data_IF_974157768144
#
_entry.id   IF_974157768144
#
_cell.length_a   1.000
_cell.length_b   1.000
_cell.length_c   1.000
_cell.angle_alpha   90.00
_cell.angle_beta   90.00
_cell.angle_gamma   90.00
#
_symmetry.space_group_name_H-M   'P 1'
#
loop_
_entity.id
_entity.type
_entity.pdbx_description
1 polymer ?
#
# COMPACT_ATOMS: atom_id res chain seq x y z
N UNK A 1 5.20 -0.68 -18.81
CA UNK A 1 4.45 -1.56 -17.47
C UNK A 1 5.88 -1.75 -16.66
N UNK A 2 5.73 -0.92 -15.59
CA UNK A 2 6.34 -1.25 -14.01
C UNK A 2 5.67 -2.49 -12.86
N UNK A 3 5.80 -2.91 -12.16
CA UNK A 3 5.47 -3.52 -11.30
C UNK A 3 5.38 -2.52 -10.29
N UNK A 4 4.39 -2.88 -9.43
CA UNK A 4 4.31 -1.65 -7.85
C UNK A 4 3.08 -0.29 -7.94
N UNK A 5 3.75 0.65 -8.20
CA UNK A 5 2.54 1.49 -8.76
C UNK A 5 2.97 2.30 -9.87
N UNK A 6 1.94 3.15 -10.28
CA UNK A 6 1.90 4.23 -11.00
C UNK A 6 0.82 5.88 -10.22
N UNK A 7 2.22 6.69 -10.37
CA UNK A 7 1.71 7.96 -9.81
C UNK A 7 1.09 9.07 -10.95
N UNK A 8 0.37 9.19 -11.38
CA UNK A 8 -0.31 9.76 -12.13
C UNK A 8 -0.67 11.79 -11.78
N UNK A 9 -0.07 12.94 -11.95
CA UNK A 9 -0.30 13.75 -12.06
C UNK A 9 -0.47 15.22 -13.19
N UNK A 10 -1.67 15.44 -12.65
CA UNK A 10 -2.17 16.95 -13.55
C UNK A 10 -2.59 18.13 -12.56
N UNK A 11 -2.31 19.30 -13.04
CA UNK A 11 -3.20 20.84 -12.51
C UNK A 11 -4.27 20.55 -12.89
N UNK A 12 -5.45 20.65 -11.95
CA UNK A 12 -6.65 20.44 -12.46
C UNK A 12 -6.69 21.92 -13.59
N UNK A 13 -7.74 22.43 -14.70
CA UNK A 13 -7.52 22.68 -15.56
C UNK A 13 -8.56 24.17 -15.46
N UNK A 14 -9.45 23.93 -14.39
CA UNK A 14 -10.40 24.86 -13.93
C UNK A 14 -10.67 24.65 -12.50
N UNK A 15 -11.70 25.36 -11.74
CA UNK A 15 -12.26 25.67 -10.94
C UNK A 15 -13.27 24.11 -10.41
N UNK A 16 -13.34 23.48 -9.62
CA UNK A 16 -14.22 22.05 -9.15
C UNK A 16 -14.97 22.16 -8.07
N UNK A 17 -16.14 22.51 -8.38
CA UNK A 17 -17.53 22.44 -7.48
C UNK A 17 -17.67 21.20 -6.60
N UNK A 18 -17.94 21.93 -5.21
CA UNK A 18 -18.03 20.79 -4.26
C UNK A 18 -19.15 19.68 -5.29
N UNK A 19 -19.19 18.55 -4.94
CA UNK A 19 -20.11 17.71 -5.35
C UNK A 19 -19.72 17.25 -6.78
N UNK A 20 -18.68 17.98 -7.48
CA UNK A 20 -18.32 17.17 -8.81
C UNK A 20 -18.02 15.72 -8.48
N UNK A 21 -18.31 15.08 -9.43
CA UNK A 21 -17.77 13.74 -9.63
C UNK A 21 -16.62 12.92 -10.34
N UNK A 22 -15.41 12.61 -9.87
CA UNK A 22 -14.31 11.92 -10.46
C UNK A 22 -14.58 11.07 -10.68
N UNK A 23 -14.60 10.47 -11.89
CA UNK A 23 -14.74 9.05 -12.41
C UNK A 23 -13.33 8.75 -13.09
N UNK A 24 -12.84 7.47 -12.71
CA UNK A 24 -12.00 6.60 -13.29
C UNK A 24 -12.02 5.55 -13.90
N UNK A 25 -12.23 5.43 -14.93
CA UNK A 25 -12.80 4.54 -16.28
C UNK A 25 -11.51 3.06 -16.30
N UNK A 26 -11.94 2.19 -16.08
CA UNK A 26 -10.84 0.87 -15.89
C UNK A 26 -9.34 1.58 -15.18
N UNK A 27 -9.62 1.86 -14.04
CA UNK A 27 -8.32 1.61 -13.02
C UNK A 27 -8.47 0.27 -12.43
N UNK A 28 -7.01 -0.25 -12.62
CA UNK A 28 -6.02 -1.14 -12.11
C UNK A 28 -5.06 -1.13 -11.61
N UNK A 29 -5.13 -0.92 -10.33
CA UNK A 29 -6.71 -1.64 -9.25
C UNK A 29 -7.02 -1.31 -8.41
N UNK A 30 -6.07 -0.69 -7.36
CA UNK A 30 -6.70 0.16 -6.14
C UNK A 30 -5.80 1.55 -6.48
N UNK A 31 -7.22 2.56 -6.16
CA UNK A 31 -6.57 3.78 -6.53
C UNK A 31 -6.13 4.89 -5.34
N UNK A 32 -5.42 5.84 -4.61
CA UNK A 32 -5.72 6.97 -3.92
C UNK A 32 -5.62 8.10 -4.65
N UNK A 33 -6.66 8.69 -4.24
CA UNK A 33 -6.63 10.58 -5.07
C UNK A 33 -6.26 11.27 -4.01
N UNK A 34 -5.44 12.10 -4.10
CA UNK A 34 -5.01 13.09 -3.35
C UNK A 34 -5.07 14.73 -4.15
N UNK A 35 -5.10 15.50 -3.38
CA UNK A 35 -5.32 17.21 -4.10
C UNK A 35 -4.30 17.82 -3.43
N UNK A 36 -3.53 18.78 -4.04
CA UNK A 36 -2.35 19.26 -3.34
C UNK A 36 -1.71 18.56 -2.22
N UNK A 37 -1.55 16.93 -2.19
CA UNK A 37 -0.63 16.00 -0.90
C UNK A 37 -2.18 15.75 -0.31
N UNK A 38 -3.13 16.10 -0.10
CA UNK A 38 -4.39 15.61 0.60
C UNK A 38 -5.28 14.86 0.20
N UNK A 39 -4.92 13.31 0.67
CA UNK A 39 -6.07 12.47 0.37
C UNK A 39 -7.25 12.69 0.45
N UNK A 40 -8.30 12.51 -0.54
CA UNK A 40 -9.85 12.56 -0.63
C UNK A 40 -10.24 11.65 -0.47
N UNK A 41 -10.28 10.42 -1.17
CA UNK A 41 -10.56 9.03 -1.14
C UNK A 41 -9.96 7.87 -1.77
N UNK A 42 -10.31 6.48 -1.73
CA UNK A 42 -9.50 5.28 -2.54
C UNK A 42 -11.07 4.35 -3.01
N UNK A 43 -10.42 4.88 -4.21
CA UNK A 43 -11.23 3.10 -5.16
C UNK A 43 -10.64 1.49 -5.39
N UNK A 44 -11.09 1.14 -5.12
CA UNK A 44 -11.27 -0.53 -5.27
C UNK A 44 -11.87 -1.23 -6.86
N UNK A 45 -11.07 -1.39 -7.37
CA UNK A 45 -11.21 -2.35 -8.34
C UNK A 45 -12.15 -3.60 -8.39
N UNK A 46 -12.05 -4.24 -7.26
CA UNK A 46 -12.48 -5.18 -6.34
C UNK A 46 -14.19 -4.79 -5.95
N UNK A 47 -14.69 -3.55 -5.76
CA UNK A 47 -16.09 -3.27 -5.14
C UNK A 47 -16.77 -3.16 -6.24
N UNK A 48 -15.90 -2.32 -7.82
CA UNK A 48 -16.10 -2.02 -8.58
C UNK A 48 -16.57 -0.06 -8.98
N UNK A 49 -15.56 0.03 -7.68
CA UNK A 49 -15.78 1.76 -7.63
C UNK A 49 -14.63 2.17 -8.36
N UNK A 50 -15.26 3.11 -9.11
CA UNK A 50 -15.03 3.99 -10.24
C UNK A 50 -15.11 5.68 -9.74
N UNK A 51 -15.92 5.67 -8.93
CA UNK A 51 -16.65 7.59 -8.63
C UNK A 51 -16.04 7.55 -7.67
N UNK A 52 -15.59 9.05 -7.17
CA UNK A 52 -15.04 9.87 -6.09
C UNK A 52 -16.32 10.80 -6.20
N UNK A 53 -16.79 11.56 -5.29
CA UNK A 53 -16.80 12.66 -4.97
C UNK A 53 -16.46 13.50 -4.14
N UNK A 54 -15.75 15.25 -5.57
CA UNK A 54 -14.91 15.84 -4.92
C UNK A 54 -15.68 16.77 -3.71
N UNK A 55 -14.90 17.61 -2.82
CA UNK A 55 -15.10 19.28 -2.22
C UNK A 55 -14.75 20.08 -3.31
N UNK A 56 -14.81 21.49 -3.16
CA UNK A 56 -14.32 22.10 -3.71
C UNK A 56 -12.85 22.56 -3.99
N UNK A 57 -12.42 22.81 -5.44
CA UNK A 57 -11.01 22.31 -5.53
C UNK A 57 -10.88 23.17 -6.74
N UNK A 58 -10.02 24.80 -6.01
CA UNK A 58 -9.69 25.30 -7.13
C UNK A 58 -8.62 25.32 -8.34
N UNK A 59 -9.03 25.95 -9.28
CA UNK A 59 -7.57 25.73 -10.24
C UNK A 59 -6.76 25.40 -10.20
N UNK A 60 -5.48 24.96 -10.83
CA UNK A 60 -4.11 25.09 -10.56
C UNK A 60 -4.01 23.80 -9.62
N UNK A 61 -5.01 23.58 -8.58
CA UNK A 61 -4.98 22.41 -7.39
C UNK A 61 -3.81 20.94 -8.16
N UNK A 62 -3.34 20.64 -7.68
CA UNK A 62 -2.36 19.24 -8.02
C UNK A 62 -3.34 17.89 -7.66
N UNK A 63 -3.72 17.19 -8.83
CA UNK A 63 -4.56 16.10 -9.07
C UNK A 63 -3.53 15.08 -9.14
N UNK A 64 -3.73 14.05 -8.11
CA UNK A 64 -2.56 13.24 -8.17
C UNK A 64 -3.34 11.40 -8.01
N UNK A 65 -3.34 10.53 -8.33
CA UNK A 65 -3.92 9.28 -8.62
C UNK A 65 -3.00 8.65 -8.20
N UNK A 66 -2.35 7.61 -6.89
CA UNK A 66 -1.44 6.66 -7.18
C UNK A 66 -2.37 5.04 -7.27
N UNK A 67 -1.96 5.01 -7.91
CA UNK A 67 -2.90 3.51 -8.80
C UNK A 67 -1.50 2.34 -8.60
N UNK A 68 -1.92 1.44 -7.14
CA UNK A 68 -1.56 0.43 -7.14
C UNK A 68 -1.61 -0.97 -8.27
N UNK A 69 -1.03 -1.62 -8.64
CA UNK A 69 -1.00 -2.90 -9.02
C UNK A 69 -1.21 -3.98 -8.51
N UNK A 70 -2.32 -4.63 -7.79
CA UNK A 70 -2.43 -5.83 -6.68
C UNK A 70 -1.81 -6.90 -7.44
N UNK A 71 -1.90 -7.24 -8.62
CA UNK A 71 -1.62 -8.75 -9.30
C UNK A 71 -1.54 -8.75 -10.51
N UNK A 72 -0.94 -9.60 -11.43
CA UNK A 72 -1.54 -9.93 -12.50
C UNK A 72 -2.20 -11.03 -12.69
N UNK A 73 -3.60 -11.01 -13.50
CA UNK A 73 -4.18 -12.93 -13.97
C UNK A 73 -2.95 -13.46 -14.42
N UNK A 74 -3.21 -14.70 -14.76
CA UNK A 74 -2.05 -15.40 -15.08
C UNK A 74 -2.87 -16.40 -15.77
N UNK A 75 -4.66 -16.46 -16.03
CA UNK A 75 -5.55 -17.74 -16.44
C UNK A 75 -6.41 -17.25 -17.35
N UNK A 76 -6.68 -17.65 -18.52
CA UNK A 76 -8.08 -17.68 -19.62
C UNK A 76 -7.59 -16.29 -19.70
N UNK A 77 -9.06 -15.73 -20.65
CA UNK A 77 -8.56 -14.60 -21.09
C UNK A 77 -8.57 -12.84 -20.65
N UNK A 78 -8.51 -13.33 -19.06
CA UNK A 78 -8.35 -12.08 -18.73
C UNK A 78 -6.38 -11.90 -17.91
N UNK A 79 -5.60 -12.54 -18.96
CA UNK A 79 -4.42 -12.55 -18.73
C UNK A 79 -4.15 -11.25 -19.59
N UNK A 80 -4.68 -10.18 -20.37
CA UNK A 80 -4.04 -9.32 -20.95
C UNK A 80 -4.49 -8.44 -20.17
N UNK A 81 -5.29 -8.17 -18.70
CA UNK A 81 -5.26 -7.44 -17.70
C UNK A 81 -4.71 -6.09 -17.74
N UNK A 82 -4.07 -5.39 -18.17
CA UNK A 82 -3.32 -4.28 -18.40
C UNK A 82 -3.42 -3.21 -16.65
N UNK A 83 -2.28 -3.17 -16.44
CA UNK A 83 -2.47 -2.13 -15.14
C UNK A 83 -2.11 -0.75 -15.49
N UNK A 84 -2.31 0.11 -14.47
CA UNK A 84 -2.50 1.20 -14.14
C UNK A 84 -4.39 2.05 -14.67
N UNK A 85 -4.23 3.45 -14.99
CA UNK A 85 -5.43 3.56 -15.81
C UNK A 85 -5.22 3.93 -17.08
N UNK A 86 -6.12 2.71 -18.05
CA UNK A 86 -6.07 1.96 -19.05
C UNK A 86 -7.15 2.77 -19.96
N UNK A 87 -8.08 3.50 -19.59
CA UNK A 87 -9.34 4.30 -20.53
C UNK A 87 -9.05 6.06 -19.96
N UNK A 88 -10.11 6.48 -19.77
CA UNK A 88 -9.77 7.63 -19.21
C UNK A 88 -10.29 8.08 -17.47
N UNK A 89 -9.98 9.62 -17.53
CA UNK A 89 -10.71 10.65 -16.13
C UNK A 89 -11.16 11.53 -16.24
N UNK A 90 -12.45 11.46 -15.96
CA UNK A 90 -13.27 13.03 -16.14
C UNK A 90 -13.52 13.38 -14.68
N UNK A 91 -13.81 14.45 -14.99
CA UNK A 91 -14.66 15.53 -14.43
C UNK A 91 -16.09 15.71 -14.31
N UNK A 92 -17.36 15.22 -14.08
CA UNK A 92 -18.66 15.37 -13.94
C UNK A 92 -19.54 16.47 -13.24
N UNK A 93 -20.23 16.88 -13.67
CA UNK A 93 -20.80 17.96 -12.57
C UNK A 93 -22.08 17.92 -13.82
N UNK A 94 -23.18 17.48 -13.25
CA UNK A 94 -24.34 17.41 -13.98
C UNK A 94 -24.41 16.85 -15.37
N UNK A 95 -24.44 17.40 -16.19
CA UNK A 95 -24.62 17.13 -17.44
C UNK A 95 -23.30 17.27 -17.94
N UNK A 96 -22.69 17.88 -17.55
CA UNK A 96 -21.62 18.43 -17.71
C UNK A 96 -20.44 16.92 -17.60
N UNK A 97 -19.19 16.32 -18.76
CA UNK A 97 -18.49 15.82 -18.65
C UNK A 97 -17.28 16.35 -19.10
N UNK A 98 -16.09 16.47 -18.83
CA UNK A 98 -14.54 16.63 -18.81
C UNK A 98 -14.02 15.74 -19.07
N UNK A 99 -13.06 15.68 -19.30
CA UNK A 99 -12.31 14.74 -19.95
C UNK A 99 -10.60 15.05 -19.32
N UNK A 100 -10.26 14.98 -18.43
CA UNK A 100 -8.64 15.14 -17.23
C UNK A 100 -7.78 14.83 -19.14
N UNK A 101 -6.87 15.47 -18.96
CA UNK A 101 -5.67 15.22 -19.79
C UNK A 101 -4.07 16.32 -19.59
N UNK A 102 -3.12 15.44 -20.07
CA UNK A 102 -1.75 16.06 -19.66
C UNK A 102 -1.02 15.96 -18.48
N UNK A 103 -1.52 14.38 -18.24
CA UNK A 103 -1.04 13.33 -17.43
C UNK A 103 0.39 12.88 -17.29
N UNK A 104 1.46 13.77 -16.28
CA UNK A 104 2.66 13.05 -15.77
C UNK A 104 2.72 12.18 -14.89
N UNK A 105 3.36 11.03 -15.62
CA UNK A 105 3.01 9.80 -15.14
C UNK A 105 4.47 9.17 -14.41
N UNK A 106 4.82 8.48 -13.58
CA UNK A 106 5.74 7.84 -12.79
C UNK A 106 5.57 6.84 -12.59
N UNK A 107 6.21 5.67 -12.94
CA UNK A 107 6.40 4.35 -12.39
C UNK A 107 7.02 4.46 -11.30
N UNK A 108 6.53 3.77 -9.88
CA UNK A 108 7.16 3.89 -8.61
C UNK A 108 7.11 1.97 -8.58
N UNK A 109 8.46 1.46 -8.81
CA UNK A 109 8.51 0.48 -8.78
C UNK A 109 9.33 -0.15 -7.66
N UNK A 110 8.54 -1.61 -7.12
CA UNK A 110 8.92 -2.29 -5.98
C UNK A 110 10.19 -3.79 -5.85
N UNK A 111 11.25 -2.56 -6.75
CA UNK A 111 12.31 -3.65 -6.60
C UNK A 111 13.17 -2.79 -5.59
N UNK A 112 14.19 -4.22 -4.62
CA UNK A 112 14.57 -3.40 -3.09
C UNK A 112 15.86 -2.96 -3.51
N UNK A 113 16.10 -2.27 -5.12
CA UNK A 113 17.51 -1.51 -5.19
C UNK A 113 16.90 0.10 -5.18
N UNK A 114 15.59 0.08 -5.79
CA UNK A 114 15.09 1.33 -5.79
C UNK A 114 14.40 1.56 -4.74
N UNK A 115 13.25 0.67 -3.30
CA UNK A 115 13.43 0.98 -2.00
C UNK A 115 14.23 1.38 -1.17
N UNK A 116 15.62 0.63 -1.14
CA UNK A 116 16.32 1.03 -0.44
C UNK A 116 17.51 2.26 -0.64
N UNK A 117 17.21 2.78 -1.48
CA UNK A 117 17.81 4.17 -2.19
C UNK A 117 17.16 4.96 -1.87
N UNK A 118 15.71 5.47 -1.02
CA UNK A 118 15.02 6.51 -0.67
C UNK A 118 15.53 7.04 0.29
N UNK A 119 15.75 8.71 0.72
CA UNK A 119 16.23 9.27 1.53
C UNK A 119 15.35 9.05 3.12
N UNK A 120 15.54 8.12 3.67
CA UNK A 120 14.84 7.94 4.67
C UNK A 120 14.85 9.15 6.23
N UNK A 121 14.29 9.46 6.68
CA UNK A 121 14.38 10.13 7.72
C UNK A 121 14.02 9.99 9.23
N UNK A 122 14.58 10.07 10.47
CA UNK A 122 14.29 9.76 11.81
C UNK A 122 13.36 10.34 11.95
N UNK A 123 11.98 8.88 12.77
CA UNK A 123 10.68 9.66 13.03
C UNK A 123 10.68 10.53 14.28
N UNK A 124 11.88 10.69 14.90
CA UNK A 124 11.99 11.46 16.22
C UNK A 124 12.80 12.86 15.72
N UNK A 125 12.98 13.36 14.52
CA UNK A 125 13.63 14.88 14.20
C UNK A 125 12.51 15.34 14.43
N UNK A 126 12.35 16.93 14.37
CA UNK A 126 11.58 17.52 14.51
C UNK A 126 11.24 18.36 13.26
N UNK A 127 12.09 17.96 12.73
CA UNK A 127 12.40 18.81 11.34
C UNK A 127 11.30 17.78 9.99
N UNK A 128 11.09 16.86 10.28
CA UNK A 128 10.01 16.10 9.32
C UNK A 128 8.51 17.21 8.95
N UNK A 129 9.13 17.57 8.11
CA UNK A 129 7.39 18.20 7.24
C UNK A 129 6.80 18.70 8.03
N UNK A 130 6.04 19.97 8.27
CA UNK A 130 5.09 20.22 8.59
C UNK A 130 3.86 19.91 8.76
N UNK A 131 3.59 18.45 8.27
CA UNK A 131 2.18 17.68 8.06
C UNK A 131 1.60 17.37 10.15
N UNK A 132 1.05 17.41 10.05
CA UNK A 132 0.00 17.47 11.74
C UNK A 132 0.10 15.95 11.57
N UNK A 133 0.64 15.66 13.17
CA UNK A 133 0.42 14.41 13.17
C UNK A 133 -0.61 13.23 13.35
N UNK A 134 -1.69 13.63 12.65
CA UNK A 134 -3.08 13.19 12.06
C UNK A 134 -2.87 12.28 11.03
N UNK A 135 -1.53 13.15 9.81
CA UNK A 135 -2.29 12.22 8.60
C UNK A 135 -1.97 10.64 8.41
N UNK A 136 -2.59 9.71 8.86
CA UNK A 136 -1.82 8.49 8.55
C UNK A 136 -2.20 7.72 7.38
N UNK A 137 -2.80 8.30 6.98
CA UNK A 137 -3.71 7.91 5.36
C UNK A 137 -2.49 8.19 3.93
N UNK A 138 -1.13 8.91 4.07
CA UNK A 138 -0.30 9.15 3.10
C UNK A 138 0.71 8.04 2.91
N UNK A 139 0.65 7.06 1.71
CA UNK A 139 1.92 6.27 1.79
C UNK A 139 3.29 6.90 1.86
N UNK A 140 3.80 5.63 2.70
CA UNK A 140 5.18 6.03 3.44
C UNK A 140 6.28 4.55 3.08
N UNK A 141 7.53 4.82 2.93
CA UNK A 141 8.42 3.71 3.23
C UNK A 141 8.63 3.54 4.91
N UNK A 142 8.47 2.54 5.46
CA UNK A 142 9.21 2.38 7.00
C UNK A 142 10.43 1.92 7.18
N UNK A 143 11.49 2.21 7.54
CA UNK A 143 12.82 1.16 7.27
C UNK A 143 13.43 0.90 9.05
N UNK A 144 13.70 0.00 9.65
CA UNK A 144 14.26 -0.15 10.98
C UNK A 144 15.29 -1.27 10.64
N UNK A 145 15.92 -1.24 11.66
CA UNK A 145 16.67 -2.82 12.09
C UNK A 145 16.83 -3.63 13.27
N UNK A 146 16.82 -4.80 13.42
CA UNK A 146 16.44 -5.26 14.56
C UNK A 146 17.62 -6.40 14.78
N UNK A 147 18.32 -6.85 15.94
CA UNK A 147 19.05 -7.69 16.27
C UNK A 147 18.41 -9.25 16.31
N UNK A 148 19.14 -10.33 16.25
CA UNK A 148 18.87 -11.75 16.41
C UNK A 148 20.31 -12.03 17.24
N UNK A 149 19.88 -12.97 18.51
CA UNK A 149 20.63 -13.79 18.77
C UNK A 149 20.76 -14.66 18.18
N UNK A 150 19.93 -15.94 17.80
CA UNK A 150 19.67 -17.18 16.99
C UNK A 150 18.60 -16.78 15.67
N UNK A 151 19.40 -17.64 14.62
CA UNK A 151 18.43 -17.39 13.57
C UNK A 151 17.40 -18.40 13.43
N UNK A 152 15.95 -18.36 12.97
CA UNK A 152 15.11 -19.63 12.50
C UNK A 152 13.84 -18.80 11.90
N UNK A 153 13.27 -19.66 11.08
CA UNK A 153 12.02 -19.46 10.73
C UNK A 153 11.08 -18.60 11.38
N UNK A 154 10.56 -17.60 11.10
CA UNK A 154 8.92 -16.93 11.98
C UNK A 154 8.29 -16.52 10.50
N UNK A 155 6.54 -16.40 11.45
CA UNK A 155 5.91 -15.79 10.53
C UNK A 155 5.99 -13.82 11.03
N UNK A 156 6.38 -13.02 10.23
CA UNK A 156 6.14 -11.61 10.43
C UNK A 156 4.33 -11.35 10.74
N UNK A 157 4.28 -10.99 11.77
CA UNK A 157 2.67 -10.77 11.63
C UNK A 157 2.59 -9.12 11.34
N UNK A 158 1.65 -8.51 10.48
CA UNK A 158 1.57 -7.89 9.95
C UNK A 158 0.41 -6.85 10.17
N UNK A 159 -0.33 -7.84 10.69
CA UNK A 159 -2.21 -6.91 11.05
C UNK A 159 -1.85 -5.96 11.64
N UNK A 160 -0.93 -5.08 12.14
CA UNK A 160 -1.13 -3.21 12.74
C UNK A 160 -0.82 -2.55 11.27
N UNK A 161 -0.58 -3.29 10.29
CA UNK A 161 0.07 -2.33 8.79
C UNK A 161 -1.21 -2.52 8.05
N UNK A 162 -1.30 -1.61 7.40
CA UNK A 162 -2.77 -1.25 6.14
C UNK A 162 -2.11 -2.10 4.88
N UNK A 163 -1.66 -1.69 3.67
CA UNK A 163 -1.53 -2.42 2.78
C UNK A 163 -0.72 -2.21 1.76
N UNK A 164 0.16 -3.48 1.79
CA UNK A 164 1.87 -2.97 1.08
C UNK A 164 2.68 -3.86 1.02
N UNK A 165 4.16 -4.02 1.17
CA UNK A 165 4.74 -4.72 0.86
C UNK A 165 5.93 -4.34 1.79
N UNK A 166 7.12 -5.84 2.26
CA UNK A 166 7.93 -6.43 2.95
C UNK A 166 9.46 -6.17 2.59
N UNK A 167 10.31 -6.26 2.70
CA UNK A 167 11.60 -6.62 2.13
C UNK A 167 12.44 -6.67 3.42
N UNK A 168 12.99 -7.87 3.62
CA UNK A 168 14.00 -7.99 4.71
C UNK A 168 15.45 -8.55 4.37
N UNK A 169 16.63 -7.68 4.73
CA UNK A 169 17.80 -7.92 4.24
C UNK A 169 18.10 -8.30 2.44
N UNK A 170 16.94 -6.76 1.45
CA UNK A 170 16.98 -7.05 0.64
C UNK A 170 16.10 -8.27 0.13
N UNK A 171 15.40 -9.19 0.59
CA UNK A 171 14.28 -10.14 0.02
C UNK A 171 13.11 -9.57 0.09
N UNK A 172 12.28 -9.61 -0.89
CA UNK A 172 11.12 -9.23 -0.38
C UNK A 172 10.32 -10.18 -0.43
N UNK A 173 9.24 -10.25 1.02
CA UNK A 173 8.83 -10.98 1.24
C UNK A 173 7.03 -11.00 1.08
N UNK A 174 7.03 -10.22 -0.02
CA UNK A 174 5.42 -10.31 -0.65
C UNK A 174 4.52 -9.00 -0.24
N UNK A 175 3.38 -9.29 -0.02
CA UNK A 175 2.56 -8.50 -0.35
C UNK A 175 1.39 -8.69 0.96
N UNK A 176 0.87 -7.89 2.25
CA UNK A 176 0.05 -7.43 2.90
C UNK A 176 -0.81 -6.74 2.93
N UNK A 177 -2.25 -7.24 3.21
CA UNK A 177 -3.01 -6.43 3.43
C UNK A 177 -3.90 -6.46 4.48
N UNK A 178 -4.51 -5.73 5.16
CA UNK A 178 -5.05 -5.66 6.78
C UNK A 178 -6.58 -6.47 6.46
N UNK A 179 -7.36 -6.27 5.18
CA UNK A 179 -8.27 -7.31 4.82
C UNK A 179 -8.47 -8.55 5.25
N UNK A 180 -7.13 -9.31 4.97
CA UNK A 180 -6.77 -10.98 5.19
C UNK A 180 -7.26 -11.37 3.60
N UNK A 181 -7.22 -12.86 3.95
CA UNK A 181 -7.21 -13.57 4.77
C UNK A 181 -5.69 -13.67 5.58
N UNK A 182 -5.02 -13.91 5.08
CA UNK A 182 -3.85 -13.92 5.36
C UNK A 182 -3.08 -12.90 5.93
N UNK A 183 -2.77 -12.48 7.53
CA UNK A 183 -2.44 -11.67 8.19
C UNK A 183 -0.59 -11.73 7.99
N UNK A 184 -0.45 -12.79 8.24
CA UNK A 184 1.36 -13.20 8.04
C UNK A 184 2.33 -13.14 7.14
N UNK A 185 3.57 -12.76 7.20
CA UNK A 185 4.49 -13.20 5.65
C UNK A 185 5.45 -14.57 6.31
N UNK A 186 5.61 -15.35 5.78
CA UNK A 186 6.61 -16.47 5.95
C UNK A 186 7.90 -15.33 6.14
N UNK A 187 9.02 -15.61 6.68
CA UNK A 187 10.14 -15.41 6.99
C UNK A 187 11.19 -16.52 7.19
N UNK A 188 11.65 -16.67 6.16
CA UNK A 188 13.05 -18.45 6.03
C UNK A 188 14.05 -17.72 7.03
N UNK A 189 14.79 -18.33 7.59
CA UNK A 189 15.62 -18.54 8.87
C UNK A 189 16.85 -17.98 7.94
N UNK A 190 17.21 -18.64 6.79
CA UNK A 190 18.50 -18.73 5.60
C UNK A 190 18.42 -17.23 4.94
N UNK A 191 17.49 -16.37 5.31
CA UNK A 191 17.23 -14.44 4.54
C UNK A 191 17.64 -13.81 5.93
N UNK A 192 17.99 -14.32 7.31
CA UNK A 192 17.79 -13.97 8.87
C UNK A 192 19.86 -13.62 8.52
N UNK A 193 20.49 -13.22 9.86
CA UNK A 193 21.41 -13.37 10.35
C UNK A 193 21.54 -12.98 11.60
N UNK A 194 22.77 -13.81 12.08
CA UNK A 194 22.66 -13.41 13.61
C UNK A 194 23.14 -12.03 13.72
N UNK A 195 23.01 -11.16 14.72
CA UNK A 195 22.92 -9.86 15.21
C UNK A 195 22.21 -9.07 14.17
N UNK A 196 22.78 -7.88 13.40
CA UNK A 196 21.99 -6.71 12.96
C UNK A 196 21.05 -7.19 11.57
N UNK A 197 20.05 -7.22 11.76
CA UNK A 197 19.37 -7.15 9.79
C UNK A 197 18.12 -5.62 10.12
N UNK A 198 17.84 -5.62 8.60
CA UNK A 198 17.10 -4.67 8.25
C UNK A 198 15.57 -5.10 8.01
N UNK A 199 14.67 -4.35 8.10
CA UNK A 199 13.26 -4.17 7.22
C UNK A 199 12.86 -3.01 7.03
N UNK A 200 12.94 -3.00 5.27
CA UNK A 200 11.47 -2.10 4.71
C UNK A 200 10.02 -2.59 4.58
N UNK A 201 9.60 -1.38 4.97
CA UNK A 201 7.89 -1.76 4.85
C UNK A 201 7.36 -0.73 3.91
N UNK A 202 6.66 -0.87 2.51
CA UNK A 202 5.80 0.05 1.98
C UNK A 202 4.46 0.18 2.74
N UNK A 203 3.77 1.15 3.37
CA UNK A 203 2.37 0.94 3.13
C UNK A 203 1.71 2.00 3.10
N UNK A 204 0.90 1.86 1.99
CA UNK A 204 -0.08 2.33 0.98
C UNK A 204 -1.32 2.92 2.01
N UNK A 205 -1.50 2.45 3.31
CA UNK A 205 -2.94 3.16 4.13
C UNK A 205 -1.94 4.43 5.82
N UNK A 206 -1.08 3.28 5.83
CA UNK A 206 -0.29 4.26 7.21
C UNK A 206 -0.94 2.52 8.18
N UNK A 207 0.06 2.41 8.84
CA UNK A 207 0.07 1.77 10.46
C UNK A 207 -0.58 2.27 10.83
N UNK A 208 -1.32 1.05 11.90
CA UNK A 208 -1.95 1.27 13.40
C UNK A 208 -0.98 1.75 14.09
N UNK A 209 -0.23 0.95 14.01
CA UNK A 209 1.09 0.97 15.20
C UNK A 209 2.59 -0.03 13.81
N UNK A 210 3.16 0.99 13.84
CA UNK A 210 4.25 0.75 13.20
C UNK A 210 5.32 -0.61 13.95
N UNK A 211 4.92 -1.36 14.21
CA UNK A 211 5.26 -2.87 14.88
C UNK A 211 4.84 -3.88 14.03
N UNK A 212 6.15 -4.85 14.07
CA UNK A 212 6.06 -6.10 13.61
C UNK A 212 6.61 -7.21 14.93
N UNK A 213 6.00 -8.00 14.35
CA UNK A 213 6.77 -9.37 15.73
C UNK A 213 6.60 -10.74 14.65
N UNK A 214 7.60 -11.43 15.16
CA UNK A 214 8.18 -12.64 14.51
C UNK A 214 7.06 -13.71 15.46
N UNK A 215 6.53 -14.72 14.77
CA UNK A 215 5.26 -15.59 15.19
C UNK A 215 5.88 -17.09 15.17
N UNK A 216 5.19 -18.12 15.62
CA UNK A 216 5.80 -19.46 15.32
C UNK A 216 4.91 -20.04 14.71
N UNK A 217 3.62 -19.34 14.97
CA UNK A 217 2.26 -20.18 13.69
C UNK A 217 1.95 -18.74 13.00
N UNK A 218 1.73 -19.28 11.57
CA UNK A 218 1.07 -18.08 10.89
C UNK A 218 -0.07 -17.66 10.99
N UNK A 219 -0.92 -16.47 10.73
CA UNK A 219 -2.58 -16.23 10.91
C UNK A 219 -2.64 -15.63 8.86
N UNK A 220 -3.62 -17.32 8.57
CA UNK A 220 -3.47 -17.40 6.76
C UNK A 220 -5.47 -17.19 6.98
N UNK A 221 -6.16 -17.04 7.83
CA UNK A 221 -7.58 -17.02 7.71
C UNK A 221 -8.74 -16.26 8.49
N UNK A 222 -7.77 -15.38 8.60
CA UNK A 222 -8.49 -13.90 9.60
C UNK A 222 -8.98 -13.31 8.26
N UNK A 223 -10.01 -12.88 8.11
CA UNK A 223 -10.50 -12.28 6.68
C UNK A 223 -11.40 -10.74 7.33
N UNK A 224 -11.20 -9.83 7.49
CA UNK A 224 -11.56 -9.09 8.53
C UNK A 224 -12.81 -7.81 7.39
N UNK A 225 -13.11 -8.36 6.30
CA UNK A 225 -14.04 -7.22 5.38
C UNK A 225 -14.89 -8.88 4.70
N UNK A 226 -16.16 -8.49 4.75
CA UNK A 226 -16.99 -9.33 3.70
C UNK A 226 -16.87 -9.05 2.20
N UNK A 227 -16.78 -10.25 1.67
CA UNK A 227 -16.51 -10.06 0.47
C UNK A 227 -17.62 -10.63 -0.61
N UNK A 228 -18.35 -10.70 -1.26
CA UNK A 228 -19.43 -11.17 -1.17
C UNK A 228 -18.85 -12.13 -2.90
N UNK A 229 -19.49 -13.27 -2.79
CA UNK A 229 -19.19 -14.06 -3.97
C UNK A 229 -17.51 -15.07 -3.61
N UNK A 230 -17.44 -14.73 -2.37
CA UNK A 230 -16.12 -15.56 -1.68
C UNK A 230 -16.10 -16.94 -1.64
N UNK A 231 -15.38 -17.66 -1.49
CA UNK A 231 -15.44 -19.14 -0.69
C UNK A 231 -15.50 -19.17 0.88
N UNK A 232 -15.03 -17.75 1.18
CA UNK A 232 -15.21 -17.13 2.89
C UNK A 232 -15.95 -16.05 3.29
N UNK A 233 -16.86 -16.37 4.06
CA UNK A 233 -17.04 -15.41 4.84
C UNK A 233 -16.33 -15.00 6.30
N UNK A 234 -16.40 -13.64 6.64
CA UNK A 234 -15.93 -12.80 7.68
C UNK A 234 -16.17 -13.67 8.74
N UNK A 235 -14.83 -13.91 9.36
CA UNK A 235 -14.61 -14.26 10.58
C UNK A 235 -14.63 -16.05 10.48
N UNK A 236 -14.59 -16.32 9.08
CA UNK A 236 -14.21 -17.70 8.79
C UNK A 236 -12.93 -18.46 8.95
N UNK A 237 -13.03 -19.28 10.19
CA UNK A 237 -11.13 -20.09 10.09
C UNK A 237 -11.29 -21.42 9.38
N UNK A 238 -10.20 -21.47 9.07
CA UNK A 238 -9.11 -23.23 8.59
C UNK A 238 -8.72 -23.15 9.47
N UNK A 239 -9.60 -24.44 10.17
CA UNK A 239 -8.73 -25.73 11.03
C UNK A 239 -7.71 -26.08 10.52
N UNK A 240 -6.49 -26.21 10.65
CA UNK A 240 -5.12 -26.07 10.11
C UNK A 240 -5.22 -27.89 10.75
N UNK A 241 -5.00 -29.16 10.12
CA UNK A 241 -4.95 -30.44 10.60
C UNK A 241 -3.65 -30.65 11.50
N UNK A 242 -2.70 -30.32 11.11
CA UNK A 242 -1.58 -30.12 11.69
C UNK A 242 -0.61 -28.95 12.13
N UNK A 243 -0.18 -28.89 12.93
CA UNK A 243 0.80 -27.70 13.58
C UNK A 243 2.27 -27.99 13.49
N UNK A 244 2.67 -27.76 12.50
CA UNK A 244 4.34 -27.44 12.41
C UNK A 244 4.83 -26.62 12.90
N UNK A 245 5.87 -27.27 13.93
CA UNK A 245 6.38 -26.15 15.10
C UNK A 245 7.41 -25.55 14.89
N UNK A 246 7.12 -24.09 14.79
CA UNK A 246 8.21 -23.41 13.92
C UNK A 246 8.78 -22.80 15.18
N UNK A 247 10.18 -22.06 15.57
CA UNK A 247 10.91 -21.93 16.36
C UNK A 247 10.53 -20.25 16.18
N UNK A 248 9.73 -19.87 17.13
CA UNK A 248 9.83 -18.29 17.46
C UNK A 248 11.18 -17.43 17.62
N UNK A 249 11.44 -16.44 16.72
CA UNK A 249 12.51 -15.17 17.42
C UNK A 249 11.37 -14.09 17.65
N UNK A 250 11.41 -13.48 18.66
CA UNK A 250 10.18 -12.50 18.87
C UNK A 250 11.50 -11.46 19.02
N UNK A 251 11.26 -10.59 17.46
CA UNK A 251 12.00 -9.58 17.41
C UNK A 251 11.13 -8.28 17.37
N UNK A 252 11.40 -7.22 18.29
CA UNK A 252 10.95 -6.09 17.99
C UNK A 252 11.46 -4.61 17.43
N UNK A 253 11.57 -4.51 16.42
CA UNK A 253 12.26 -3.61 15.60
C UNK A 253 12.19 -2.26 16.90
N UNK A 254 13.48 -1.92 17.76
CA UNK A 254 13.80 -1.05 18.61
C UNK A 254 12.68 0.53 17.72
N UNK A 255 13.03 1.74 18.75
CA UNK A 255 12.14 2.89 18.47
C UNK A 255 12.86 3.63 17.13
N UNK A 256 13.32 2.97 16.54
CA UNK A 256 14.32 3.56 15.19
C UNK A 256 13.89 3.18 13.59
N UNK A 257 12.40 3.01 13.65
CA UNK A 257 11.61 3.74 12.30
C UNK A 257 12.05 5.10 11.67
N UNK A 258 12.64 4.53 10.23
CA UNK A 258 12.96 5.80 9.60
C UNK A 258 12.14 6.08 8.45
N UNK A 259 11.34 6.50 8.60
CA UNK A 259 9.86 6.96 7.37
C UNK A 259 10.42 8.04 6.15
N UNK A 260 10.08 7.67 4.91
CA UNK A 260 9.83 8.30 3.71
C UNK A 260 8.59 7.95 3.20
N UNK A 261 8.17 9.39 2.94
CA UNK A 261 6.73 9.14 1.95
C UNK A 261 6.72 9.32 0.73
N UNK A 262 5.60 8.20 0.38
CA UNK A 262 5.72 8.37 -1.13
C UNK A 262 5.68 9.74 -1.90
N UNK A 263 6.28 10.01 -2.76
CA UNK A 263 5.90 11.57 -3.38
C UNK A 263 4.82 11.50 -4.11
N UNK A 264 3.63 12.23 -3.85
CA UNK A 264 2.19 12.35 -4.15
C UNK A 264 2.09 13.96 -4.39
N UNK A 265 2.90 14.50 -3.88
CA UNK A 265 3.53 16.32 -4.25
C UNK A 265 4.43 16.23 -3.70
N UNK A 266 5.37 17.59 -4.67
CA UNK A 266 6.13 18.37 -4.44
C UNK A 266 6.20 19.23 -3.54
#
# INVERSE_FOLDING_TARGET
QGWGSSLYLTPLPEEVKEGTVLIITEQHDWTQVFADGKLLGRLDRRGGEQELTLPALKAGTQLDLLVEAMGRVNFDKSIHDRKGITEKVELVNGKNAETLKGWTVYNLPVDYEFVSSRNFQDKNSSAACGIEKNDESVPAYYRATFSLDKVADTFLNMESWGKGMVWVNGHAMGRFWEIGPQQTLFMPGCWLKKGVNEIIVLDLKGPKEATIVGLNKPILDMLRVAVPETHRKQGQTIKLEKETPVSAGTFKPGNGWQEVKVPVTK
#
